data_IF_030078647063
#
_entry.id   IF_030078647063
#
_cell.length_a   1.000
_cell.length_b   1.000
_cell.length_c   1.000
_cell.angle_alpha   90.00
_cell.angle_beta   90.00
_cell.angle_gamma   90.00
#
_symmetry.space_group_name_H-M   'P 1'
#
loop_
_entity.id
_entity.type
_entity.pdbx_description
1 polymer ?
#
# COMPACT_ATOMS: atom_id res chain seq x y z
N UNK A 1 -6.46 2.36 10.61
CA UNK A 1 -6.73 1.49 9.41
C UNK A 1 -7.54 1.23 8.98
N UNK A 2 -7.14 1.00 7.70
CA UNK A 2 -8.45 0.86 6.63
C UNK A 2 -8.50 -0.70 5.56
N UNK A 3 -9.84 -1.03 5.30
CA UNK A 3 -9.89 -2.53 5.68
C UNK A 3 -10.72 -2.63 4.12
N UNK A 4 -10.21 -4.02 2.98
CA UNK A 4 -11.28 -3.75 1.99
C UNK A 4 -12.04 -4.98 2.12
N UNK A 5 -13.21 -5.09 2.23
CA UNK A 5 -14.32 -6.39 2.40
C UNK A 5 -15.10 -6.53 0.94
N UNK A 6 -14.97 -7.86 0.92
CA UNK A 6 -15.58 -8.72 -0.11
C UNK A 6 -16.91 -9.60 0.54
N UNK A 7 -17.24 -9.98 -0.11
CA UNK A 7 -18.40 -10.74 0.43
C UNK A 7 -18.39 -11.19 1.90
N UNK A 8 -18.75 -10.08 2.75
CA UNK A 8 -18.17 -10.23 4.16
C UNK A 8 -17.23 -10.42 4.86
N UNK A 9 -15.88 -11.22 4.04
CA UNK A 9 -14.48 -11.03 4.17
C UNK A 9 -13.90 -10.01 3.63
N UNK A 10 -12.06 -9.43 4.85
CA UNK A 10 -11.53 -9.06 4.73
C UNK A 10 -10.41 -9.87 3.62
N UNK A 11 -10.19 -8.75 2.42
CA UNK A 11 -9.46 -9.33 1.57
C UNK A 11 -8.30 -8.40 1.41
N UNK A 12 -7.72 -7.59 1.91
CA UNK A 12 -6.96 -6.25 1.85
C UNK A 12 -6.94 -5.66 3.16
N UNK A 13 -5.95 -5.18 3.40
CA UNK A 13 -5.98 -3.80 4.71
C UNK A 13 -4.86 -3.04 4.64
N UNK A 14 -4.90 -1.59 5.15
CA UNK A 14 -3.44 -0.84 5.75
C UNK A 14 -3.95 -0.34 6.55
N UNK A 15 -2.45 0.01 7.12
CA UNK A 15 -2.47 1.00 8.55
C UNK A 15 -1.67 2.22 7.88
N UNK A 16 -1.54 3.00 8.15
CA UNK A 16 -1.17 4.57 8.22
C UNK A 16 -0.49 5.08 9.81
N UNK A 17 0.74 5.52 9.41
CA UNK A 17 1.38 6.04 10.45
C UNK A 17 2.22 7.51 10.09
N UNK A 18 1.88 8.91 11.07
CA UNK A 18 2.55 9.61 10.44
C UNK A 18 2.28 9.98 8.87
N UNK A 19 2.84 10.30 8.12
CA UNK A 19 3.31 10.23 6.65
C UNK A 19 3.78 8.92 5.88
N UNK A 20 3.70 7.81 6.77
CA UNK A 20 4.13 6.52 6.22
C UNK A 20 2.96 5.88 5.90
N UNK A 21 2.97 4.57 4.77
CA UNK A 21 2.10 3.61 4.61
C UNK A 21 2.77 2.74 5.63
N UNK A 22 2.61 2.20 6.61
CA UNK A 22 3.51 1.50 7.75
C UNK A 22 3.56 0.24 7.61
N UNK A 23 2.11 -0.54 6.75
CA UNK A 23 1.63 -2.25 6.65
C UNK A 23 0.84 -1.91 5.62
N UNK A 24 0.56 -2.41 4.76
CA UNK A 24 -0.14 -2.91 3.55
C UNK A 24 -0.09 -4.22 3.15
N UNK A 25 -1.37 -5.71 3.21
CA UNK A 25 -2.19 -6.65 2.98
C UNK A 25 -2.30 -6.88 2.15
N UNK A 26 -3.25 -7.76 1.60
CA UNK A 26 -3.69 -7.80 0.63
C UNK A 26 -3.54 -9.74 1.03
N UNK A 27 -5.00 -10.16 0.74
CA UNK A 27 -4.75 -11.91 0.89
C UNK A 27 -4.17 -12.32 -0.51
N UNK A 28 -3.29 -13.53 -0.44
CA UNK A 28 -2.18 -13.70 -1.58
C UNK A 28 -3.60 -14.32 -2.50
N UNK A 29 -4.80 -15.07 -2.16
CA UNK A 29 -5.64 -15.63 -3.13
C UNK A 29 -6.24 -14.83 -3.80
N UNK A 30 -6.56 -13.26 -3.36
CA UNK A 30 -7.13 -12.01 -3.75
C UNK A 30 -6.04 -11.20 -4.85
N UNK A 31 -4.58 -11.73 -4.88
CA UNK A 31 -3.42 -10.93 -5.75
C UNK A 31 -4.27 -10.47 -6.96
N UNK A 32 -3.23 -9.45 -8.37
CA UNK A 32 -3.74 -9.47 -8.96
C UNK A 32 -5.10 -8.68 -9.65
N UNK A 33 -6.35 -8.71 -8.85
CA UNK A 33 -7.53 -8.15 -8.39
C UNK A 33 -7.73 -6.63 -8.79
N UNK A 34 -6.76 -5.97 -8.08
CA UNK A 34 -6.65 -4.56 -8.09
C UNK A 34 -7.04 -4.25 -6.73
N UNK A 35 -6.63 -4.92 -6.15
CA UNK A 35 -6.80 -4.57 -4.47
C UNK A 35 -6.31 -3.95 -4.01
N UNK A 36 -4.61 -4.15 -3.97
CA UNK A 36 -3.27 -3.48 -3.75
C UNK A 36 -3.29 -1.92 -4.28
N UNK A 37 -3.47 -1.64 -5.37
CA UNK A 37 -3.88 -0.30 -6.52
C UNK A 37 -4.74 0.41 -5.38
N UNK A 38 -5.94 -0.16 -4.98
CA UNK A 38 -7.13 0.24 -4.21
C UNK A 38 -6.73 0.72 -2.85
N UNK A 39 -5.73 -0.13 -2.35
CA UNK A 39 -5.47 0.29 -0.86
C UNK A 39 -4.16 1.67 -1.21
N UNK A 40 -3.66 1.39 -1.93
CA UNK A 40 -2.42 2.03 -2.10
C UNK A 40 -3.20 3.71 -2.64
N UNK A 41 -4.29 3.50 -3.38
CA UNK A 41 -4.53 4.79 -3.51
C UNK A 41 -5.31 5.68 -2.71
N UNK A 42 -6.11 5.28 -1.72
CA UNK A 42 -6.47 5.23 -0.47
C UNK A 42 -5.45 6.12 0.58
N UNK A 43 -4.52 5.40 0.75
CA UNK A 43 -3.48 5.72 1.38
C UNK A 43 -2.35 7.13 0.64
N UNK A 44 -2.66 6.85 -0.42
CA UNK A 44 -1.65 8.23 -0.98
C UNK A 44 -2.67 9.38 -0.79
N UNK A 45 -3.92 9.51 -1.39
CA UNK A 45 -5.21 10.32 -0.78
C UNK A 45 -4.94 10.74 0.34
N UNK A 46 -5.32 9.66 1.04
CA UNK A 46 -4.92 10.62 2.60
C UNK A 46 -3.75 11.20 3.36
N UNK A 47 -3.04 10.42 3.15
CA UNK A 47 -1.23 10.81 3.48
C UNK A 47 -1.24 12.29 2.69
N UNK A 48 -1.09 12.40 1.60
CA UNK A 48 -0.72 13.91 0.44
C UNK A 48 -1.58 15.03 0.83
N UNK A 49 -2.99 14.87 1.57
CA UNK A 49 -3.97 15.65 2.39
C UNK A 49 -3.06 16.18 3.25
N UNK A 50 -2.24 15.89 3.99
CA UNK A 50 -1.83 16.32 5.18
C UNK A 50 -0.07 16.19 5.30
N UNK A 51 0.59 15.78 3.99
CA UNK A 51 2.46 15.74 3.85
C UNK A 51 2.60 16.28 2.95
N UNK A 52 3.56 16.91 2.90
CA UNK A 52 4.27 17.11 1.16
C UNK A 52 4.85 15.69 0.54
N UNK A 53 5.22 14.69 1.05
CA UNK A 53 5.91 13.85 0.86
C UNK A 53 5.06 12.60 1.76
N UNK A 54 5.05 11.56 1.40
CA UNK A 54 5.34 9.90 1.53
C UNK A 54 6.04 9.19 1.85
N UNK A 55 5.89 8.61 2.64
CA UNK A 55 7.02 7.04 2.11
C UNK A 55 6.07 5.57 2.69
N UNK A 56 6.90 4.46 2.26
CA UNK A 56 6.27 3.29 2.61
C UNK A 56 8.10 2.45 2.72
N UNK A 57 8.49 1.32 3.91
CA UNK A 57 9.02 0.27 4.10
C UNK A 57 8.84 -0.93 2.80
N UNK A 58 10.14 -1.98 2.12
CA UNK A 58 9.73 -2.99 1.85
C UNK A 58 10.85 -3.18 2.10
N UNK A 59 11.05 -4.81 2.13
CA UNK A 59 12.60 -5.68 2.02
C UNK A 59 12.84 -5.56 1.21
N UNK A 60 14.56 -5.62 1.18
CA UNK A 60 15.04 -5.70 -0.08
C UNK A 60 14.88 -6.94 -0.93
N UNK A 61 14.23 -7.82 -0.45
CA UNK A 61 14.18 -9.07 -1.17
C UNK A 61 12.74 -9.59 -1.22
N UNK A 62 12.08 -8.34 -0.94
CA UNK A 62 10.14 -8.36 -1.01
C UNK A 62 10.02 -7.65 -3.13
N UNK A 63 10.71 -8.93 -3.79
CA UNK A 63 10.66 -8.60 -5.53
C UNK A 63 9.53 -7.89 -6.14
N UNK A 64 8.19 -8.97 -5.42
CA UNK A 64 6.92 -8.42 -5.21
C UNK A 64 6.20 -7.46 -5.55
N UNK A 65 6.74 -6.81 -4.20
CA UNK A 65 6.58 -5.73 -3.50
C UNK A 65 6.99 -4.26 -4.08
N UNK A 66 7.91 -4.45 -4.20
CA UNK A 66 8.93 -3.51 -4.88
C UNK A 66 8.69 -3.39 -6.76
N UNK A 67 8.38 -4.20 -7.25
CA UNK A 67 7.77 -3.86 -8.67
C UNK A 67 6.06 -3.60 -8.62
N UNK A 68 5.65 -4.22 -7.83
CA UNK A 68 4.12 -3.24 -7.67
C UNK A 68 4.46 -1.61 -7.66
N UNK A 69 4.94 -1.15 -6.07
CA UNK A 69 5.47 0.04 -6.14
C UNK A 69 5.59 1.16 -7.02
N UNK A 70 7.07 0.30 -7.77
CA UNK A 70 7.42 1.09 -9.04
C UNK A 70 6.30 0.87 -10.07
N UNK A 71 5.42 0.25 -9.94
CA UNK A 71 4.30 0.03 -11.37
C UNK A 71 3.19 0.99 -10.50
N UNK A 72 3.59 1.81 -9.49
CA UNK A 72 2.47 2.69 -9.23
C UNK A 72 3.10 3.99 -9.35
N UNK A 73 4.61 4.13 -9.73
CA UNK A 73 5.12 5.58 -9.57
C UNK A 73 5.91 5.94 -8.54
N UNK A 74 6.16 5.11 -7.33
CA UNK A 74 7.26 4.91 -5.92
C UNK A 74 8.17 5.09 -6.82
N UNK A 75 9.15 5.71 -6.26
CA UNK A 75 10.47 5.32 -6.83
C UNK A 75 11.74 5.57 -4.83
N UNK A 76 12.59 4.14 -5.43
CA UNK A 76 13.08 4.34 -4.33
C UNK A 76 13.86 5.81 -3.54
N UNK A 77 13.85 5.69 -2.39
CA UNK A 77 14.34 6.85 -1.84
C UNK A 77 15.79 6.89 -1.03
N UNK A 78 16.93 7.25 -0.87
CA UNK A 78 17.36 7.46 0.15
C UNK A 78 16.79 7.78 1.61
N UNK A 79 17.68 7.15 2.61
CA UNK A 79 16.97 7.78 3.94
C UNK A 79 17.38 8.56 5.01
#
# INVERSE_FOLDING_TARGET
>A
MHCLTRDGRIVGLSILDGRTVDLMMVDPDQHRRGWGRLLLRHAEETLLARYPTIRLETFPDNVGAKAFYEACGWVLAER
#
